data_IF_719870555499
#
_entry.id   IF_719870555499
#
_cell.length_a   1.000
_cell.length_b   1.000
_cell.length_c   1.000
_cell.angle_alpha   90.00
_cell.angle_beta   90.00
_cell.angle_gamma   90.00
#
_symmetry.space_group_name_H-M   'P 1'
#
loop_
_entity.id
_entity.type
_entity.pdbx_description
1 polymer ?
#
# COMPACT_ATOMS: atom_id res chain seq x y z
N UNK A 1 -4.53 32.73 -20.41
CA UNK A 1 -3.60 31.56 -19.65
C UNK A 1 -2.83 30.74 -18.52
N UNK A 2 -4.16 31.92 -17.56
CA UNK A 2 -4.07 31.64 -15.83
C UNK A 2 -4.98 30.43 -15.54
N UNK A 3 -5.69 30.41 -16.00
CA UNK A 3 -6.67 29.21 -16.19
C UNK A 3 -6.49 27.71 -16.38
N UNK A 4 -5.56 27.20 -17.26
CA UNK A 4 -5.57 26.15 -17.51
C UNK A 4 -4.37 25.12 -16.58
N UNK A 5 -3.96 25.99 -15.83
CA UNK A 5 -3.08 25.06 -14.79
C UNK A 5 -4.12 24.79 -13.77
N UNK A 6 -4.28 25.90 -13.11
CA UNK A 6 -5.45 25.26 -12.31
C UNK A 6 -6.59 24.30 -12.60
N UNK A 7 -6.61 24.10 -13.69
CA UNK A 7 -8.07 23.20 -14.17
C UNK A 7 -7.02 21.91 -14.04
N UNK A 8 -6.03 21.20 -14.76
CA UNK A 8 -5.36 20.51 -14.68
C UNK A 8 -4.87 20.44 -13.33
N UNK A 9 -4.38 21.19 -12.71
CA UNK A 9 -4.18 20.43 -11.07
C UNK A 9 -5.56 20.08 -10.15
N UNK A 10 -6.61 20.87 -10.58
CA UNK A 10 -7.71 20.10 -10.11
C UNK A 10 -8.50 19.13 -10.51
N UNK A 11 -8.05 18.65 -11.55
CA UNK A 11 -7.99 17.16 -12.09
C UNK A 11 -7.50 16.11 -11.69
N UNK A 12 -5.82 16.52 -11.28
CA UNK A 12 -4.91 15.88 -10.92
C UNK A 12 -5.15 15.63 -9.76
N UNK A 13 -5.70 16.42 -8.49
CA UNK A 13 -6.31 16.23 -7.54
C UNK A 13 -7.16 15.30 -6.97
N UNK A 14 -8.04 15.54 -8.01
CA UNK A 14 -9.23 14.82 -8.14
C UNK A 14 -9.44 13.57 -8.36
N UNK A 15 -8.34 13.04 -9.51
CA UNK A 15 -8.13 11.58 -10.12
C UNK A 15 -7.10 11.03 -8.57
N UNK A 16 -6.41 11.90 -8.14
CA UNK A 16 -5.67 11.05 -7.25
C UNK A 16 -6.52 10.93 -6.20
N UNK A 17 -7.51 11.72 -5.47
CA UNK A 17 -8.88 10.90 -3.82
C UNK A 17 -9.37 9.94 -4.83
N UNK A 18 -9.88 10.18 -6.18
CA UNK A 18 -10.52 9.09 -6.07
C UNK A 18 -9.86 7.37 -6.56
N UNK A 19 -8.72 7.61 -7.17
CA UNK A 19 -7.54 6.35 -6.83
C UNK A 19 -7.42 5.94 -5.94
N UNK A 20 -6.78 6.78 -5.16
CA UNK A 20 -6.24 6.39 -3.52
C UNK A 20 -7.86 5.92 -2.98
N UNK A 21 -8.46 6.09 -2.97
CA UNK A 21 -10.15 5.62 -2.34
C UNK A 21 -10.23 4.15 -3.25
N UNK A 22 -9.85 3.57 -4.54
CA UNK A 22 -10.12 2.32 -4.87
C UNK A 22 -9.16 1.89 -4.39
N UNK A 23 -8.36 2.28 -4.29
CA UNK A 23 -7.12 1.27 -3.76
C UNK A 23 -7.31 0.90 -2.27
N UNK A 24 -7.51 1.94 -1.63
CA UNK A 24 -7.58 1.40 0.08
C UNK A 24 -9.06 1.07 -0.21
N UNK A 25 -10.20 1.13 -0.68
CA UNK A 25 -11.29 0.09 -0.32
C UNK A 25 -11.37 -1.22 -1.46
N UNK A 26 -10.40 -1.57 -2.12
CA UNK A 26 -10.61 -2.59 -3.12
C UNK A 26 -11.45 -2.47 -4.17
N UNK A 27 -12.22 -1.24 -4.29
CA UNK A 27 -12.83 -1.09 -5.17
C UNK A 27 -11.85 -1.01 -6.72
N UNK A 28 -12.90 -0.96 -7.47
CA UNK A 28 -12.51 -0.97 -9.27
C UNK A 28 -11.99 0.63 -9.29
N UNK A 29 -10.52 0.84 -10.01
CA UNK A 29 -9.92 2.03 -10.35
C UNK A 29 -10.89 2.77 -11.67
N UNK A 30 -11.19 3.79 -11.44
CA UNK A 30 -12.57 4.97 -12.46
C UNK A 30 -11.37 4.94 -13.80
N UNK A 31 -11.61 4.94 -14.99
CA UNK A 31 -11.41 5.76 -16.05
C UNK A 31 -11.09 7.03 -16.16
N UNK A 32 -10.02 7.76 -16.66
CA UNK A 32 -10.18 8.97 -17.12
C UNK A 32 -11.83 9.49 -17.57
N UNK A 33 -12.35 8.75 -18.53
CA UNK A 33 -13.20 8.98 -18.78
C UNK A 33 -14.95 9.03 -17.87
N UNK A 34 -14.64 8.16 -16.66
CA UNK A 34 -15.56 8.06 -15.73
C UNK A 34 -15.23 9.08 -14.59
N UNK A 35 -14.48 9.84 -14.56
CA UNK A 35 -13.85 10.87 -13.96
C UNK A 35 -14.06 12.47 -14.53
N UNK A 36 -14.18 11.86 -16.03
CA UNK A 36 -14.24 13.78 -16.55
C UNK A 36 -12.93 14.07 -16.60
N UNK A 37 -11.98 13.78 -16.72
CA UNK A 37 -10.68 14.25 -16.28
C UNK A 37 -10.03 14.13 -17.49
N UNK A 38 -8.74 14.68 -18.08
CA UNK A 38 -8.19 14.47 -19.18
C UNK A 38 -6.68 13.45 -18.42
N UNK A 39 -6.54 12.77 -19.73
CA UNK A 39 -5.90 11.80 -19.31
C UNK A 39 -4.24 12.35 -18.91
N UNK A 40 -3.40 13.42 -19.09
CA UNK A 40 -2.31 13.90 -18.50
C UNK A 40 -2.32 13.73 -17.23
N UNK A 41 -3.22 14.71 -16.40
CA UNK A 41 -3.81 14.75 -15.06
C UNK A 41 -3.98 14.07 -14.29
N UNK A 42 -5.11 13.21 -15.10
CA UNK A 42 -5.53 11.56 -14.38
C UNK A 42 -3.94 10.65 -14.07
N UNK A 43 -2.87 10.61 -15.49
CA UNK A 43 -2.31 9.72 -15.25
C UNK A 43 -1.05 10.49 -14.01
N UNK A 44 -1.07 11.67 -13.51
CA UNK A 44 0.03 11.84 -12.78
C UNK A 44 -0.96 11.70 -11.52
N UNK A 45 -2.25 11.56 -11.53
CA UNK A 45 -2.93 11.60 -9.90
C UNK A 45 -2.95 10.16 -9.68
N UNK A 46 -2.88 8.89 -10.60
CA UNK A 46 -2.56 7.49 -10.34
C UNK A 46 -0.97 7.50 -9.64
N UNK A 47 0.06 8.08 -10.24
CA UNK A 47 1.23 8.27 -9.65
C UNK A 47 1.50 8.78 -8.30
N UNK A 48 0.29 9.87 -7.87
CA UNK A 48 0.27 10.39 -6.77
C UNK A 48 -0.29 9.84 -5.69
N UNK A 49 -0.96 9.07 -5.77
CA UNK A 49 -1.92 7.68 -5.34
C UNK A 49 -1.33 6.76 -4.81
N UNK A 50 -0.39 6.40 -5.38
CA UNK A 50 0.88 5.41 -5.03
C UNK A 50 1.76 5.50 -3.62
N UNK A 51 1.77 7.30 -3.16
CA UNK A 51 2.14 7.75 -2.29
C UNK A 51 1.11 7.68 -1.14
N UNK A 52 -0.40 8.01 -1.46
CA UNK A 52 -1.05 7.85 -0.68
C UNK A 52 -1.36 6.10 -0.01
N UNK A 53 -1.30 5.42 -1.09
CA UNK A 53 -1.57 3.88 -0.93
C UNK A 53 -0.55 3.77 0.35
N UNK A 54 1.06 3.86 0.06
CA UNK A 54 1.81 4.24 1.56
C UNK A 54 1.89 4.66 2.43
N UNK A 55 1.18 5.90 2.50
CA UNK A 55 0.49 6.33 3.76
C UNK A 55 -0.32 5.83 4.39
N UNK A 56 -1.95 4.74 3.67
CA UNK A 56 -2.63 3.97 4.25
C UNK A 56 -1.72 2.62 4.72
N UNK A 57 -1.06 1.91 4.27
CA UNK A 57 -0.65 0.86 4.67
C UNK A 57 0.84 1.18 5.85
N UNK A 58 1.48 2.34 6.31
CA UNK A 58 2.15 2.45 7.08
C UNK A 58 1.16 2.91 8.34
N UNK A 59 -0.08 2.87 8.12
CA UNK A 59 -0.76 3.60 9.48
C UNK A 59 -1.62 1.96 9.63
N UNK A 60 -1.47 1.26 8.98
CA UNK A 60 -2.31 -0.15 8.91
C UNK A 60 -1.26 -1.29 9.39
N UNK A 61 0.12 -0.79 9.51
CA UNK A 61 1.39 -1.93 10.02
C UNK A 61 1.50 -1.34 11.30
N UNK A 62 1.29 -0.14 11.64
CA UNK A 62 1.11 0.79 12.93
C UNK A 62 -0.08 -0.14 13.93
N UNK A 63 -0.69 -0.79 13.49
CA UNK A 63 -2.15 -1.35 14.07
C UNK A 63 -2.10 -2.91 13.78
N UNK A 64 -0.43 -3.15 13.29
CA UNK A 64 -0.69 -4.88 12.65
C UNK A 64 -1.48 -5.48 11.82
N UNK A 65 -2.35 -4.72 11.12
CA UNK A 65 -3.23 -5.35 9.78
C UNK A 65 -2.26 -5.49 8.81
N UNK A 66 -1.80 -6.82 8.98
CA UNK A 66 -0.61 -6.84 7.76
C UNK A 66 -0.91 -6.96 6.70
N UNK A 67 -2.28 -8.06 6.19
CA UNK A 67 -3.32 -8.23 5.36
C UNK A 67 -3.56 -7.27 4.23
N UNK A 68 -4.33 -6.60 4.91
CA UNK A 68 -4.79 -5.48 3.94
C UNK A 68 -3.67 -4.52 3.58
N UNK A 69 -2.48 -4.71 4.23
CA UNK A 69 -1.20 -3.77 4.34
C UNK A 69 -0.69 -4.42 2.66
N UNK A 70 -0.57 -5.72 2.28
CA UNK A 70 -0.84 -6.66 1.25
C UNK A 70 -1.43 -6.20 0.03
N UNK A 71 -2.73 -6.28 0.26
CA UNK A 71 -3.78 -5.92 -0.45
C UNK A 71 -3.54 -4.60 -1.39
N UNK A 72 -3.40 -3.76 -0.29
CA UNK A 72 -3.33 -2.17 -1.18
C UNK A 72 -2.10 -2.15 -2.14
N UNK A 73 -0.88 -2.81 -1.09
CA UNK A 73 0.37 -3.00 -1.94
C UNK A 73 0.24 -3.29 -3.40
N UNK A 74 -0.26 -4.50 -3.05
CA UNK A 74 -0.69 -5.36 -4.71
C UNK A 74 -1.18 -4.42 -5.49
N UNK A 75 -2.38 -3.83 -5.30
CA UNK A 75 -3.20 -2.53 -6.22
C UNK A 75 -2.28 -1.97 -6.48
N UNK A 76 -0.89 -1.09 -5.51
CA UNK A 76 -0.33 -0.21 -5.94
C UNK A 76 0.78 -0.77 -6.80
N UNK A 77 0.73 -1.84 -6.90
CA UNK A 77 1.99 -2.50 -8.54
C UNK A 77 0.44 -2.36 -9.51
N UNK A 78 -0.31 -2.82 -9.69
CA UNK A 78 -1.12 -2.98 -10.69
C UNK A 78 -1.12 -1.51 -11.42
N UNK A 79 -1.38 -0.35 -10.65
CA UNK A 79 -1.40 0.94 -10.61
C UNK A 79 0.11 1.10 -12.08
N UNK A 80 0.88 1.22 -10.40
CA UNK A 80 2.97 1.40 -11.38
C UNK A 80 2.49 0.56 -12.62
N UNK A 81 2.27 -1.06 -12.67
CA UNK A 81 2.65 -1.37 -14.13
C UNK A 81 1.73 -0.55 -14.71
N UNK A 82 0.55 -0.19 -14.84
CA UNK A 82 -0.52 0.64 -16.04
C UNK A 82 0.67 1.93 -16.40
N UNK A 83 1.27 2.39 -15.41
CA UNK A 83 2.06 3.79 -15.72
C UNK A 83 3.43 3.36 -16.11
N UNK A 84 3.99 2.55 -16.12
CA UNK A 84 5.63 2.14 -16.78
C UNK A 84 5.08 1.24 -18.29
N UNK A 85 3.92 0.96 -18.23
CA UNK A 85 3.38 0.58 -19.65
C UNK A 85 2.93 1.16 -20.94
N UNK A 86 2.50 2.55 -20.51
CA UNK A 86 3.08 4.16 -20.66
C UNK A 86 3.81 4.18 -22.19
N UNK A 87 4.48 4.41 -23.11
CA UNK A 87 5.27 4.80 -24.34
C UNK A 87 4.78 6.38 -24.17
N UNK A 88 4.64 7.43 -23.62
CA UNK A 88 4.59 8.37 -24.36
C UNK A 88 6.03 9.32 -24.03
N UNK A 89 5.86 10.50 -24.89
CA UNK A 89 6.85 11.58 -25.19
C UNK A 89 6.64 12.44 -23.99
N UNK A 90 7.72 12.81 -23.42
CA UNK A 90 8.02 13.81 -22.13
C UNK A 90 7.04 14.90 -22.49
N UNK A 91 6.99 15.81 -23.29
CA UNK A 91 6.43 17.10 -23.69
C UNK A 91 4.97 16.63 -23.65
N UNK A 92 4.47 15.46 -23.59
CA UNK A 92 3.10 15.75 -23.59
C UNK A 92 2.52 15.24 -22.05
N UNK A 93 3.35 14.07 -21.44
CA UNK A 93 2.78 14.22 -20.27
C UNK A 93 2.96 14.62 -18.96
N UNK A 94 3.61 15.94 -18.71
CA UNK A 94 3.97 16.76 -17.68
C UNK A 94 4.67 15.93 -16.51
N UNK A 95 5.33 15.52 -16.97
CA UNK A 95 6.67 14.82 -16.04
C UNK A 95 6.25 13.63 -15.63
N UNK A 96 5.05 13.21 -16.30
CA UNK A 96 4.48 11.57 -15.84
C UNK A 96 6.27 10.58 -15.59
N UNK A 97 7.11 10.68 -16.27
CA UNK A 97 8.44 9.68 -15.83
C UNK A 97 8.89 10.30 -14.65
N UNK A 98 9.21 11.33 -13.97
CA UNK A 98 9.53 11.52 -12.77
C UNK A 98 9.08 11.00 -11.90
N UNK A 99 7.56 11.51 -12.13
CA UNK A 99 6.53 10.57 -10.90
C UNK A 99 6.23 9.33 -11.12
N UNK A 100 6.74 8.52 -11.90
CA UNK A 100 7.09 7.12 -12.23
C UNK A 100 8.19 6.76 -11.50
N UNK A 101 9.20 6.92 -11.50
CA UNK A 101 10.16 6.93 -11.32
C UNK A 101 10.22 7.18 -9.55
N UNK A 102 9.64 8.55 -8.65
CA UNK A 102 9.41 8.29 -7.60
C UNK A 102 8.19 7.37 -7.33
N UNK A 103 7.49 6.76 -7.92
CA UNK A 103 6.35 5.74 -7.26
C UNK A 103 7.38 4.09 -7.14
N UNK A 104 8.13 4.04 -8.09
CA UNK A 104 9.19 2.93 -8.04
C UNK A 104 9.67 3.28 -6.59
N UNK A 105 10.63 4.38 -6.54
CA UNK A 105 11.18 3.95 -5.10
C UNK A 105 10.37 3.92 -3.79
N UNK A 106 9.07 4.59 -4.42
CA UNK A 106 7.79 4.20 -2.37
C UNK A 106 7.55 2.85 -2.96
N UNK A 107 7.77 2.05 -3.88
CA UNK A 107 7.04 0.40 -3.96
C UNK A 107 7.98 -0.20 -3.27
N UNK A 108 9.54 0.25 -3.70
CA UNK A 108 10.89 -0.74 -3.06
C UNK A 108 10.85 -0.54 -1.90
N UNK A 109 10.32 0.34 -1.03
CA UNK A 109 10.84 1.06 0.33
C UNK A 109 9.44 0.34 1.54
N UNK A 110 8.29 0.59 0.00
CA UNK A 110 6.73 -0.31 1.16
C UNK A 110 6.79 -1.72 1.38
N UNK A 111 7.56 -2.38 0.25
CA UNK A 111 8.01 -3.75 -0.02
C UNK A 111 8.69 -4.34 1.80
N UNK A 112 10.05 -3.19 1.40
CA UNK A 112 11.14 -3.42 2.72
C UNK A 112 10.13 -3.35 4.04
N UNK A 113 9.32 -2.48 4.91
CA UNK A 113 8.29 -2.04 5.23
C UNK A 113 7.99 -3.24 5.70
N UNK A 114 6.60 -3.23 4.45
CA UNK A 114 6.23 -4.92 4.85
C UNK A 114 6.81 -6.27 5.07
N UNK A 115 8.14 -6.71 4.39
CA UNK A 115 8.85 -7.50 5.01
C UNK A 115 9.39 -7.86 6.55
N UNK A 116 9.72 -6.39 7.05
CA UNK A 116 10.03 -6.22 8.12
C UNK A 116 8.90 -6.55 8.98
N UNK A 117 7.67 -6.00 8.87
CA UNK A 117 6.66 -6.14 9.80
C UNK A 117 5.98 -7.63 10.23
N UNK A 118 6.19 -8.62 8.62
CA UNK A 118 6.07 -9.88 8.78
C UNK A 118 6.72 -10.47 9.46
N UNK A 119 8.42 -10.57 9.16
CA UNK A 119 9.12 -10.93 9.84
C UNK A 119 9.09 -10.76 11.59
N UNK A 120 8.96 -9.33 12.14
CA UNK A 120 8.29 -9.34 13.65
C UNK A 120 7.26 -9.97 13.80
N UNK A 121 6.07 -10.21 13.17
CA UNK A 121 4.58 -10.82 13.49
C UNK A 121 5.09 -12.45 13.85
N UNK A 122 5.84 -12.63 12.31
CA UNK A 122 5.76 -13.84 12.76
C UNK A 122 6.83 -14.77 13.91
N UNK A 123 7.98 -13.62 14.48
CA UNK A 123 8.60 -13.86 15.66
C UNK A 123 7.90 -13.97 17.10
N UNK A 124 7.14 -12.57 16.85
CA UNK A 124 5.90 -12.48 18.08
C UNK A 124 5.21 -14.18 18.47
N UNK A 125 4.48 -14.44 16.87
CA UNK A 125 3.56 -15.60 16.68
C UNK A 125 4.64 -17.01 17.81
N UNK A 126 5.72 -16.80 16.79
CA UNK A 126 6.98 -18.06 17.62
C UNK A 126 6.74 -17.88 19.07
N UNK A 127 7.07 -16.69 19.73
CA UNK A 127 7.67 -16.30 20.98
C UNK A 127 6.44 -17.00 21.77
N UNK A 128 4.87 -16.00 21.33
CA UNK A 128 3.80 -16.89 21.88
C UNK A 128 3.43 -18.12 22.23
N UNK A 129 3.74 -18.94 21.22
CA UNK A 129 3.58 -20.42 21.13
C UNK A 129 4.18 -21.25 21.99
N UNK A 130 5.59 -20.44 21.95
CA UNK A 130 6.07 -21.25 22.73
C UNK A 130 5.96 -21.01 24.79
N UNK A 131 5.89 -19.42 24.40
CA UNK A 131 5.23 -19.06 26.31
C UNK A 131 4.16 -20.06 26.03
N UNK A 132 2.96 -20.30 25.31
CA UNK A 132 2.25 -21.25 26.40
C UNK A 132 2.34 -22.71 25.98
N UNK A 133 3.63 -23.11 25.12
CA UNK A 133 4.43 -24.41 25.78
C UNK A 133 4.71 -24.63 26.75
N UNK A 134 5.56 -23.88 27.71
CA UNK A 134 5.94 -23.32 28.83
C UNK A 134 5.15 -23.49 30.17
N UNK A 135 3.78 -22.91 29.91
CA UNK A 135 2.78 -22.94 30.80
C UNK A 135 2.06 -24.01 31.08
N UNK A 136 1.75 -24.83 29.96
CA UNK A 136 1.30 -26.32 29.61
C UNK A 136 1.99 -27.32 30.21
N UNK A 137 3.16 -27.07 30.22
CA UNK A 137 3.88 -28.21 30.52
C UNK A 137 3.97 -28.28 32.76
N UNK A 138 4.30 -26.60 33.24
CA UNK A 138 3.95 -26.64 33.94
C UNK A 138 3.06 -27.30 34.94
N UNK A 139 2.21 -26.98 34.05
CA UNK A 139 0.41 -27.34 34.70
C UNK A 139 0.23 -29.03 34.78
N UNK A 140 1.16 -29.88 34.46
CA UNK A 140 1.11 -30.99 34.29
C UNK A 140 1.99 -32.01 34.98
N UNK A 141 2.75 -30.98 36.10
CA UNK A 141 3.55 -32.32 36.73
C UNK A 141 2.67 -32.89 37.95
N UNK A 142 2.88 -34.25 37.92
CA UNK A 142 1.94 -34.81 38.69
C UNK A 142 2.23 -34.63 40.56
N UNK A 143 0.98 -33.88 41.05
CA UNK A 143 1.46 -33.84 42.34
C UNK A 143 1.83 -34.78 43.33
N UNK A 144 2.54 -34.59 44.07
CA UNK A 144 3.32 -35.59 45.04
C UNK A 144 2.66 -36.89 45.41
N UNK A 145 3.11 -38.25 44.27
CA UNK A 145 2.38 -39.35 44.94
C UNK A 145 2.26 -39.36 46.45
N UNK A 146 1.33 -39.83 47.05
CA UNK A 146 1.08 -40.01 48.60
C UNK A 146 1.91 -41.67 48.89
N UNK A 147 2.52 -41.43 49.16
CA UNK A 147 3.52 -42.55 50.05
C UNK A 147 2.39 -42.95 51.01
N UNK A 148 2.44 -44.13 51.25
CA UNK A 148 1.85 -44.99 52.13
C UNK A 148 1.81 -46.32 51.49
#
# INVERSE_FOLDING_TARGET
MYYAGFLQDAQKEYAEARVTEAIVTGAEIPSPDDLGVELAPFLNGMAESIGEGRRAILDLLRRGVVAESERILSLMEDVYHVLVSMDFPDAVTANLRRSTDVARSIMERTRGDLSVALIQRNLQEALERHAEGLRGEVTREPGPAERS
#
